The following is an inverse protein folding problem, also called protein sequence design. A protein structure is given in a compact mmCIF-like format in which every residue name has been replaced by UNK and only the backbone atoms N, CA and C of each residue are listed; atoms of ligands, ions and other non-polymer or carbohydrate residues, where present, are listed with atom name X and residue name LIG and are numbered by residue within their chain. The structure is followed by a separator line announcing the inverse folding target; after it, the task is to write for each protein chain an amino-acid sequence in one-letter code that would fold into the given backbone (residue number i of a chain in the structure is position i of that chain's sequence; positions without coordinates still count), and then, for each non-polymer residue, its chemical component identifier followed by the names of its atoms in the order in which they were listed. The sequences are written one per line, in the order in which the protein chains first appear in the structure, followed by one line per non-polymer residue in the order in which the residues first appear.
data_IF_364324715571
#
_entry.id   IF_364324715571
#
_cell.length_a   1.000
_cell.length_b   1.000
_cell.length_c   1.000
_cell.angle_alpha   90.00
_cell.angle_beta   90.00
_cell.angle_gamma   90.00
#
_symmetry.space_group_name_H-M   'P 1'
#
loop_
_entity.id
_entity.type
_entity.pdbx_description
1 polymer ?
#
# COMPACT_ATOMS: atom_id res chain seq x y z
N UNK A 1 3.53 -35.39 42.34
CA UNK A 1 4.35 -36.01 41.30
C UNK A 1 4.09 -36.65 40.05
N UNK A 2 4.25 -35.91 39.10
CA UNK A 2 3.63 -35.83 37.58
C UNK A 2 4.55 -34.90 36.32
N UNK A 3 5.84 -34.06 37.36
CA UNK A 3 6.42 -33.43 36.08
C UNK A 3 7.97 -33.75 35.75
N UNK A 4 8.52 -34.58 36.62
CA UNK A 4 9.82 -35.25 36.38
C UNK A 4 9.92 -36.57 35.66
N UNK A 5 9.05 -37.16 35.33
CA UNK A 5 9.07 -38.19 34.38
C UNK A 5 8.37 -38.44 32.89
N UNK A 6 8.18 -37.20 32.71
CA UNK A 6 7.60 -36.64 31.30
C UNK A 6 8.71 -36.57 31.14
N UNK A 7 9.98 -35.34 31.39
CA UNK A 7 11.88 -34.89 30.81
C UNK A 7 12.85 -36.43 30.57
N UNK A 8 12.23 -37.01 31.17
CA UNK A 8 13.28 -38.42 31.27
C UNK A 8 12.79 -39.12 30.14
N UNK A 9 12.23 -39.22 29.39
CA UNK A 9 11.85 -40.16 28.38
C UNK A 9 12.53 -39.24 26.46
N UNK A 10 12.83 -38.33 26.72
CA UNK A 10 12.93 -37.73 25.77
C UNK A 10 14.90 -37.68 25.42
N UNK A 11 15.23 -37.64 26.35
CA UNK A 11 17.29 -38.21 26.08
C UNK A 11 17.77 -39.74 25.60
N UNK A 12 16.68 -40.41 25.29
CA UNK A 12 17.33 -41.96 25.52
C UNK A 12 17.19 -42.44 23.55
N UNK A 13 17.19 -41.63 23.05
CA UNK A 13 17.06 -42.37 21.40
C UNK A 13 18.14 -41.86 20.57
N UNK A 14 19.66 -42.25 20.85
CA UNK A 14 20.33 -42.93 20.41
C UNK A 14 20.88 -42.22 18.78
N UNK A 15 21.69 -41.33 18.71
CA UNK A 15 23.05 -41.46 18.53
C UNK A 15 23.62 -42.52 18.74
N UNK A 16 23.67 -43.50 17.73
CA UNK A 16 24.74 -44.29 17.30
C UNK A 16 23.91 -44.71 15.96
N UNK A 17 24.61 -44.53 14.66
CA UNK A 17 25.90 -45.09 13.53
C UNK A 17 25.72 -44.13 12.96
N UNK A 18 27.23 -44.07 12.93
CA UNK A 18 28.12 -43.71 11.39
C UNK A 18 28.68 -44.72 10.84
N UNK A 19 29.16 -44.54 9.33
CA UNK A 19 29.81 -44.90 8.73
C UNK A 19 28.93 -46.07 7.79
N UNK A 20 29.19 -46.44 6.77
CA UNK A 20 30.15 -45.96 5.75
C UNK A 20 29.39 -45.61 4.08
N UNK A 21 29.44 -44.47 3.44
CA UNK A 21 30.00 -44.82 2.85
C UNK A 21 30.35 -45.69 0.92
N UNK A 22 29.82 -45.05 -0.10
CA UNK A 22 30.44 -45.81 -1.25
C UNK A 22 29.57 -46.05 -2.47
N UNK A 23 29.66 -44.78 -3.55
CA UNK A 23 29.45 -45.13 -5.09
C UNK A 23 28.15 -45.08 -5.37
N UNK A 24 27.34 -44.43 -6.04
CA UNK A 24 27.57 -44.66 -7.52
C UNK A 24 27.40 -43.27 -8.55
N UNK A 25 28.69 -42.80 -8.75
CA UNK A 25 28.47 -42.22 -9.92
C UNK A 25 28.20 -42.56 -11.34
N UNK A 26 28.17 -41.39 -12.53
CA UNK A 26 27.85 -41.82 -13.61
C UNK A 26 26.44 -42.01 -14.23
N UNK A 27 25.55 -40.87 -14.70
CA UNK A 27 25.13 -40.44 -15.88
C UNK A 27 25.12 -39.09 -15.23
N UNK A 28 25.89 -37.71 -15.75
CA UNK A 28 25.33 -36.93 -16.44
C UNK A 28 24.63 -36.83 -17.79
N UNK A 29 23.80 -36.51 -17.63
CA UNK A 29 22.88 -36.46 -19.09
C UNK A 29 22.72 -35.53 -19.02
N UNK A 30 23.27 -34.46 -19.72
CA UNK A 30 23.54 -32.96 -19.84
C UNK A 30 21.92 -32.60 -20.08
N UNK A 31 21.26 -32.09 -20.01
CA UNK A 31 20.03 -31.62 -20.45
C UNK A 31 20.41 -30.15 -20.43
N UNK A 32 21.09 -29.81 -21.60
CA UNK A 32 20.73 -28.98 -21.88
C UNK A 32 19.68 -27.67 -21.53
N UNK A 33 19.21 -27.65 -20.36
CA UNK A 33 18.29 -26.67 -19.84
C UNK A 33 18.61 -25.19 -20.62
N UNK A 34 18.18 -25.44 -22.17
CA UNK A 34 17.75 -23.75 -22.90
C UNK A 34 17.23 -22.92 -21.15
N UNK A 35 18.30 -21.76 -20.49
CA UNK A 35 17.98 -21.60 -19.31
C UNK A 35 16.74 -20.95 -20.55
N UNK A 36 15.76 -20.66 -19.85
CA UNK A 36 14.41 -20.22 -20.48
C UNK A 36 14.86 -18.14 -19.91
N UNK A 37 15.50 -17.63 -20.77
CA UNK A 37 15.36 -16.17 -20.46
C UNK A 37 14.73 -15.65 -19.85
N UNK A 38 13.76 -15.83 -18.83
CA UNK A 38 13.17 -15.11 -18.16
C UNK A 38 12.99 -13.66 -19.11
N UNK A 39 11.79 -13.31 -19.80
CA UNK A 39 12.17 -12.24 -20.16
C UNK A 39 12.55 -10.63 -18.39
N UNK A 40 13.89 -10.19 -18.77
CA UNK A 40 14.22 -8.91 -18.24
C UNK A 40 12.93 -8.43 -17.98
N UNK A 41 11.96 -8.61 -17.11
CA UNK A 41 10.94 -7.50 -17.47
C UNK A 41 12.00 -6.13 -17.25
N UNK A 42 11.25 -5.30 -17.75
CA UNK A 42 11.50 -3.78 -17.42
C UNK A 42 11.03 -3.34 -15.83
N UNK A 43 12.00 -2.60 -15.12
CA UNK A 43 12.57 -2.59 -13.84
C UNK A 43 11.31 -1.67 -13.57
N UNK A 44 10.52 -1.10 -14.40
CA UNK A 44 8.98 -0.27 -14.30
C UNK A 44 8.25 -0.75 -15.56
N UNK A 45 7.09 -1.62 -15.23
CA UNK A 45 6.34 -1.97 -16.13
C UNK A 45 5.44 -0.88 -16.28
N UNK A 46 5.04 -0.84 -17.68
CA UNK A 46 3.90 0.27 -18.17
C UNK A 46 2.90 1.15 -17.78
N UNK A 47 1.91 -0.50 -16.94
CA UNK A 47 0.71 -0.12 -15.46
C UNK A 47 1.77 0.42 -14.88
N UNK A 48 2.64 0.45 -13.86
CA UNK A 48 3.38 0.88 -12.55
C UNK A 48 2.88 2.54 -13.05
N UNK A 49 4.00 2.70 -14.45
CA UNK A 49 3.92 4.34 -14.69
C UNK A 49 2.85 4.76 -14.94
N UNK A 50 1.21 4.05 -15.46
CA UNK A 50 0.24 4.30 -15.74
C UNK A 50 -0.29 4.80 -14.42
N UNK A 51 -0.59 4.17 -13.91
CA UNK A 51 -1.34 3.95 -12.58
C UNK A 51 -0.27 5.41 -11.64
N UNK A 52 0.85 5.40 -11.70
CA UNK A 52 1.83 6.33 -11.23
C UNK A 52 1.45 7.79 -11.86
N UNK A 53 1.01 8.01 -13.24
CA UNK A 53 0.29 9.20 -13.76
C UNK A 53 -0.87 9.32 -13.35
N UNK A 54 -1.65 8.29 -13.18
CA UNK A 54 -3.21 8.90 -13.16
C UNK A 54 -3.25 8.96 -11.63
N UNK A 55 -2.27 8.66 -10.30
CA UNK A 55 -2.43 9.04 -9.67
C UNK A 55 -1.77 10.33 -9.47
N UNK A 56 -0.96 11.43 -9.79
CA UNK A 56 -0.56 12.38 -10.23
C UNK A 56 -1.65 13.42 -10.69
N UNK A 57 -2.94 12.69 -11.77
CA UNK A 57 -3.45 13.43 -12.40
C UNK A 57 -4.86 14.02 -11.23
N UNK A 58 -5.41 12.82 -10.73
CA UNK A 58 -6.54 12.67 -9.76
C UNK A 58 -5.88 13.54 -8.39
N UNK A 59 -4.32 13.24 -8.19
CA UNK A 59 -3.57 14.69 -6.64
C UNK A 59 -4.12 16.20 -7.44
N UNK A 60 -3.52 16.34 -8.86
CA UNK A 60 -4.18 17.67 -9.87
C UNK A 60 -5.58 18.02 -9.26
N UNK A 61 -6.46 17.19 -9.95
CA UNK A 61 -7.75 17.44 -9.39
C UNK A 61 -8.05 17.71 -8.11
N UNK A 62 -7.93 17.09 -7.25
CA UNK A 62 -8.76 16.88 -6.16
C UNK A 62 -7.96 18.94 -5.57
N UNK A 63 -6.14 18.58 -5.72
CA UNK A 63 -5.47 19.99 -5.67
C UNK A 63 -6.28 21.39 -6.30
N UNK A 64 -6.96 21.23 -7.23
CA UNK A 64 -7.27 22.46 -8.52
C UNK A 64 -8.31 23.59 -7.50
N UNK A 65 -8.26 24.30 -8.79
CA UNK A 65 -9.22 25.58 -7.63
C UNK A 65 -10.78 25.02 -7.84
N UNK A 66 -11.14 24.51 -8.61
CA UNK A 66 -12.74 24.24 -8.06
C UNK A 66 -12.89 22.34 -7.24
N UNK A 67 -12.15 21.82 -6.83
CA UNK A 67 -11.75 20.99 -6.39
C UNK A 67 -12.71 19.66 -7.27
N UNK A 68 -12.37 18.62 -6.46
CA UNK A 68 -12.86 17.03 -7.68
C UNK A 68 -14.47 17.31 -6.56
N UNK A 69 -15.59 16.21 -7.64
CA UNK A 69 -16.65 15.98 -7.33
C UNK A 69 -17.05 14.81 -6.76
N UNK A 70 -17.31 13.71 -5.94
CA UNK A 70 -17.43 12.56 -5.79
C UNK A 70 -18.18 11.54 -7.02
N UNK A 71 -18.44 11.89 -7.65
CA UNK A 71 -18.89 11.21 -9.16
C UNK A 71 -17.15 10.87 -9.77
N UNK A 72 -16.91 12.52 -10.12
CA UNK A 72 -15.33 12.19 -10.62
C UNK A 72 -14.08 11.98 -9.75
N UNK A 73 -14.18 11.58 -8.96
CA UNK A 73 -13.40 10.94 -8.12
C UNK A 73 -13.72 9.47 -7.85
N UNK A 74 -14.94 8.78 -7.68
CA UNK A 74 -15.49 7.69 -8.26
C UNK A 74 -14.92 6.96 -9.38
N UNK A 75 -15.22 7.78 -10.91
CA UNK A 75 -14.75 7.57 -11.61
C UNK A 75 -13.15 7.14 -12.40
N UNK A 76 -12.47 7.89 -11.66
CA UNK A 76 -10.84 8.69 -11.16
C UNK A 76 -10.41 7.21 -10.39
N UNK A 77 -10.88 6.88 -9.83
CA UNK A 77 -10.49 5.56 -8.94
C UNK A 77 -11.23 4.01 -9.71
N UNK A 78 -12.11 3.65 -9.98
CA UNK A 78 -12.55 2.81 -11.32
C UNK A 78 -11.32 2.40 -12.03
N UNK A 79 -10.93 3.66 -13.00
CA UNK A 79 -9.51 3.36 -13.54
C UNK A 79 -8.38 3.04 -13.05
N UNK A 80 -8.05 3.68 -12.26
CA UNK A 80 -6.67 3.55 -11.35
C UNK A 80 -6.77 2.28 -10.62
N UNK A 81 -7.53 1.66 -10.44
CA UNK A 81 -7.85 0.42 -9.38
C UNK A 81 -7.18 -0.35 -10.35
N UNK A 82 -7.82 -1.12 -11.58
CA UNK A 82 -7.59 -1.74 -12.14
C UNK A 82 -6.43 -1.96 -12.38
N UNK A 83 -5.50 -0.81 -12.90
CA UNK A 83 -4.08 -0.68 -13.31
C UNK A 83 -2.99 -0.72 -12.42
N UNK A 84 -3.24 -0.44 -11.02
CA UNK A 84 -2.87 -0.74 -9.80
C UNK A 84 -2.19 -2.13 -9.58
N UNK A 85 -3.43 -2.64 -9.72
CA UNK A 85 -3.50 -4.09 -9.55
C UNK A 85 -2.52 -4.79 -10.36
N UNK A 86 -2.67 -4.57 -11.49
CA UNK A 86 -1.25 -5.46 -12.45
C UNK A 86 -0.28 -5.28 -12.47
N UNK A 87 -0.20 -3.66 -11.91
CA UNK A 87 1.38 -3.34 -12.04
C UNK A 87 2.17 -4.03 -11.38
N UNK A 88 3.84 -4.12 -12.30
CA UNK A 88 4.48 -4.97 -11.32
C UNK A 88 6.15 -4.19 -11.48
N UNK A 89 7.43 -4.26 -10.80
CA UNK A 89 8.32 -3.51 -10.98
C UNK A 89 8.92 -3.64 -9.92
N UNK A 90 9.90 -2.13 -9.72
CA UNK A 90 10.23 -1.83 -8.78
C UNK A 90 9.24 -1.28 -7.40
N UNK A 91 9.70 -2.50 -6.22
CA UNK A 91 9.05 -2.82 -5.14
C UNK A 91 8.36 -1.36 -4.64
N UNK A 92 9.51 -0.47 -3.81
CA UNK A 92 9.28 0.47 -3.55
C UNK A 92 7.78 1.33 -3.93
N UNK A 93 8.01 1.53 -5.03
CA UNK A 93 7.28 2.36 -6.30
C UNK A 93 6.51 1.30 -5.99
N UNK A 94 6.02 0.52 -6.43
CA UNK A 94 4.95 -0.24 -6.21
C UNK A 94 4.02 -0.42 -4.65
N UNK A 95 4.59 -0.69 -4.18
CA UNK A 95 4.64 -0.62 -2.66
C UNK A 95 3.23 1.21 -2.29
N UNK A 96 4.04 2.16 -2.85
CA UNK A 96 3.71 3.31 -2.90
C UNK A 96 2.06 3.25 -3.68
N UNK A 97 2.26 3.24 -4.88
CA UNK A 97 1.17 3.34 -5.53
C UNK A 97 0.22 2.59 -4.84
N UNK A 98 0.80 1.00 -4.74
CA UNK A 98 -0.96 0.22 -3.78
C UNK A 98 -1.40 1.01 -2.60
N UNK A 99 -0.16 2.05 -1.47
CA UNK A 99 -0.43 2.52 -0.47
C UNK A 99 -1.42 3.80 -1.15
N UNK A 100 -0.59 4.06 -1.72
CA UNK A 100 -2.29 5.75 -2.27
C UNK A 100 -3.38 5.45 -2.48
N UNK A 101 -3.13 3.94 -3.50
CA UNK A 101 -4.46 3.75 -4.40
C UNK A 101 -5.60 3.21 -2.68
N UNK A 102 -5.65 2.42 -1.86
CA UNK A 102 -5.85 2.41 -0.84
C UNK A 102 -6.30 3.28 0.33
N UNK A 103 -5.32 4.21 0.11
CA UNK A 103 -5.72 5.32 1.22
C UNK A 103 -6.63 6.23 0.39
N UNK A 104 -6.53 6.59 -1.20
CA UNK A 104 -7.99 7.10 -2.05
C UNK A 104 -9.12 6.29 -1.80
N UNK A 105 -8.80 4.79 -1.65
CA UNK A 105 -10.47 4.26 -2.17
C UNK A 105 -10.94 4.77 -0.39
N UNK A 106 -10.05 4.87 0.85
CA UNK A 106 -10.43 4.49 2.30
C UNK A 106 -11.45 6.49 2.21
N UNK A 107 -10.74 6.81 1.26
CA UNK A 107 -11.64 8.35 1.44
C UNK A 107 -12.95 8.72 0.69
N UNK A 108 -12.86 7.93 -0.65
CA UNK A 108 -14.54 7.32 -1.42
C UNK A 108 -15.03 7.07 -0.03
N UNK A 109 -14.85 5.81 0.41
CA UNK A 109 -15.99 5.10 1.37
C UNK A 109 -16.47 5.79 2.40
N UNK A 110 -15.41 6.93 2.89
CA UNK A 110 -15.88 7.84 3.60
C UNK A 110 -16.62 8.95 3.20
N UNK A 111 -16.32 9.45 1.99
CA UNK A 111 -17.10 10.40 1.29
C UNK A 111 -18.84 9.93 0.64
N UNK A 112 -18.79 8.53 0.49
CA UNK A 112 -19.92 8.06 0.30
C UNK A 112 -20.96 7.73 1.80
N UNK A 113 -20.59 8.03 2.53
CA UNK A 113 -21.16 8.20 3.71
C UNK A 113 -22.31 9.49 3.78
N UNK A 114 -22.41 10.41 3.20
CA UNK A 114 -23.00 11.40 3.11
C UNK A 114 -23.79 11.21 2.24
N UNK A 115 -24.26 10.36 1.59
CA UNK A 115 -25.43 10.03 0.63
C UNK A 115 -26.48 9.52 1.06
N UNK A 116 -26.06 8.70 2.39
CA UNK A 116 -27.36 8.00 3.17
C UNK A 116 -28.08 8.67 3.87
N UNK A 117 -29.58 8.53 3.80
CA UNK A 117 -30.29 8.78 4.63
C UNK A 117 -30.53 8.86 6.11
N UNK A 118 -30.45 9.55 7.01
CA UNK A 118 -30.79 9.12 8.54
C UNK A 118 -29.40 9.68 9.37
N UNK A 119 -29.42 9.98 10.23
CA UNK A 119 -29.04 10.68 11.19
C UNK A 119 -27.64 9.21 11.51
N UNK A 120 -28.24 8.17 12.40
CA UNK A 120 -27.68 6.87 12.92
C UNK A 120 -26.91 6.18 11.48
N UNK A 121 -26.97 5.92 10.20
CA UNK A 121 -27.14 5.27 9.41
C UNK A 121 -25.42 6.03 8.59
N UNK A 122 -26.01 7.56 8.72
CA UNK A 122 -24.06 8.69 7.78
C UNK A 122 -23.38 7.93 8.99
N UNK A 123 -24.07 7.96 10.60
CA UNK A 123 -22.53 7.88 11.37
C UNK A 123 -22.07 6.21 11.59
N UNK A 124 -23.04 5.70 11.39
CA UNK A 124 -22.70 4.61 11.26
C UNK A 124 -21.43 4.00 10.90
N UNK A 125 -21.61 4.55 9.21
CA UNK A 125 -21.21 4.29 8.01
C UNK A 125 -19.76 5.20 8.23
N UNK A 126 -19.79 6.13 8.65
CA UNK A 126 -18.76 6.94 8.94
C UNK A 126 -17.74 6.42 9.72
N UNK A 127 -18.33 6.02 10.64
CA UNK A 127 -17.26 5.34 12.24
C UNK A 127 -16.79 4.01 11.47
N UNK A 128 -17.16 3.42 10.26
CA UNK A 128 -16.87 1.90 9.99
C UNK A 128 -15.75 2.49 9.12
N UNK A 129 -16.04 3.62 8.38
CA UNK A 129 -14.76 3.93 7.04
C UNK A 129 -13.51 4.39 8.27
N UNK A 130 -13.76 5.33 9.15
CA UNK A 130 -12.52 6.06 9.87
C UNK A 130 -11.89 4.90 10.79
N UNK A 131 -12.33 3.20 10.80
CA UNK A 131 -11.40 2.15 11.52
C UNK A 131 -10.92 1.91 10.55
N UNK A 132 -10.94 1.96 9.33
CA UNK A 132 -9.95 1.63 7.99
C UNK A 132 -9.22 2.46 8.48
N UNK A 133 -9.63 3.68 8.19
CA UNK A 133 -8.91 5.23 8.22
C UNK A 133 -7.96 5.23 9.40
N UNK A 134 -8.03 5.15 10.33
CA UNK A 134 -7.47 4.81 11.41
C UNK A 134 -6.06 4.26 11.81
N UNK A 135 -6.33 2.75 10.98
CA UNK A 135 -5.26 1.49 11.40
C UNK A 135 -4.42 2.17 9.74
N UNK A 136 -4.72 2.52 8.88
CA UNK A 136 -3.68 3.28 7.79
C UNK A 136 -3.07 4.75 8.28
N UNK A 137 -3.55 5.33 8.82
CA UNK A 137 -3.48 6.38 9.37
C UNK A 137 -3.07 6.53 10.83
N UNK A 138 -2.62 6.34 11.78
CA UNK A 138 -2.85 6.56 13.24
C UNK A 138 -2.73 8.40 13.61
N UNK A 139 -2.19 9.20 12.88
CA UNK A 139 -1.69 10.16 12.94
C UNK A 139 -3.08 11.19 12.92
N UNK A 140 -4.28 10.59 11.34
CA UNK A 140 -5.65 11.07 11.55
C UNK A 140 -6.24 10.97 12.62
N UNK A 141 -6.15 9.50 12.94
CA UNK A 141 -6.70 8.71 14.80
C UNK A 141 -6.52 9.76 15.87
N UNK A 142 -5.07 9.95 16.03
CA UNK A 142 -4.64 10.79 17.00
C UNK A 142 -5.62 12.79 16.93
N UNK A 143 -5.56 12.86 15.84
CA UNK A 143 -6.09 14.12 16.08
C UNK A 143 -7.53 14.08 15.99
N UNK A 144 -8.53 13.16 15.40
CA UNK A 144 -10.06 12.76 15.87
C UNK A 144 -10.36 12.57 17.22
N UNK A 145 -9.29 11.93 17.61
CA UNK A 145 -9.68 11.70 19.19
C UNK A 145 -9.26 12.75 20.20
N UNK A 146 -8.62 14.05 19.88
CA UNK A 146 -8.18 15.08 20.42
C UNK A 146 -10.05 15.87 20.39
N UNK A 147 -10.24 15.59 19.33
CA UNK A 147 -11.83 16.38 18.73
C UNK A 147 -13.15 15.70 19.46
N UNK A 148 -12.95 14.22 19.46
CA UNK A 148 -13.80 13.23 20.10
C UNK A 148 -14.23 13.66 21.63
N UNK A 149 -12.93 14.21 22.27
CA UNK A 149 -13.17 13.92 23.95
C UNK A 149 -13.67 15.13 24.31
N UNK A 150 -14.20 16.46 23.41
CA UNK A 150 -14.59 17.58 23.41
C UNK A 150 -16.45 17.67 23.26
N UNK A 151 -16.94 16.45 22.73
CA UNK A 151 -18.10 16.14 22.49
C UNK A 151 -18.69 15.12 22.65
N UNK A 152 -19.65 15.06 23.75
CA UNK A 152 -20.19 14.12 24.40
C UNK A 152 -21.23 13.24 22.99
N UNK A 153 -20.69 12.27 22.40
CA UNK A 153 -21.34 12.32 21.27
C UNK A 153 -21.23 10.62 20.97
N UNK A 154 -22.21 9.54 20.90
CA UNK A 154 -22.38 8.53 20.88
C UNK A 154 -21.46 8.16 19.47
N UNK A 155 -21.33 8.73 18.50
CA UNK A 155 -20.59 8.66 17.53
C UNK A 155 -19.01 9.27 17.14
N UNK A 156 -17.95 8.96 16.46
CA UNK A 156 -16.53 9.45 16.52
C UNK A 156 -16.94 10.89 15.34
N UNK A 157 -17.64 9.99 14.41
CA UNK A 157 -17.88 11.17 13.12
C UNK A 157 -18.74 11.92 13.50
N UNK A 158 -19.35 12.34 14.37
CA UNK A 158 -20.34 13.27 14.67
C UNK A 158 -19.66 14.57 14.86
N UNK A 159 -18.36 14.96 15.54
CA UNK A 159 -17.99 15.84 15.94
C UNK A 159 -16.62 16.20 15.00
N UNK A 160 -16.88 15.41 13.78
CA UNK A 160 -15.44 15.26 12.83
C UNK A 160 -15.61 16.10 11.82
N UNK A 161 -15.19 17.27 11.07
CA UNK A 161 -15.30 18.01 10.16
C UNK A 161 -15.05 17.21 8.70
N UNK A 162 -16.12 17.04 8.12
CA UNK A 162 -15.98 16.23 6.92
C UNK A 162 -15.20 16.49 6.05
N UNK A 163 -14.84 17.81 5.33
CA UNK A 163 -13.99 18.22 4.09
C UNK A 163 -12.47 17.91 4.85
N UNK A 164 -12.02 18.65 6.41
CA UNK A 164 -10.81 18.47 6.60
C UNK A 164 -10.50 17.47 7.17
N UNK A 165 -11.15 16.55 7.42
CA UNK A 165 -10.74 15.02 7.48
C UNK A 165 -10.75 14.23 6.09
N UNK A 166 -11.02 14.67 4.86
CA UNK A 166 -10.96 13.95 3.68
C UNK A 166 -9.63 14.86 2.94
N UNK A 167 -9.13 16.23 3.43
CA UNK A 167 -8.39 16.81 2.91
C UNK A 167 -6.77 16.17 3.91
N UNK A 168 -7.36 15.67 5.14
CA UNK A 168 -5.97 14.90 5.89
C UNK A 168 -5.67 13.96 5.44
N UNK A 169 -6.73 13.00 4.69
CA UNK A 169 -6.52 11.53 3.79
C UNK A 169 -6.02 11.92 2.43
N UNK A 170 -6.04 12.68 1.91
CA UNK A 170 -6.26 12.94 0.65
C UNK A 170 -4.25 13.41 0.58
N UNK A 171 -3.92 14.19 1.60
CA UNK A 171 -2.46 14.67 1.46
C UNK A 171 -1.76 13.42 2.07
N UNK A 172 -2.35 12.80 2.23
CA UNK A 172 -1.46 11.37 3.40
C UNK A 172 -1.46 10.53 1.44
N UNK A 173 -2.80 10.18 1.29
CA UNK A 173 -2.78 8.88 -0.09
C UNK A 173 -1.40 10.15 -1.35
N UNK A 174 -1.67 11.32 -1.27
CA UNK A 174 -0.69 12.20 -2.34
C UNK A 174 0.56 11.75 -2.23
N UNK A 175 0.80 11.73 -1.09
CA UNK A 175 2.27 11.72 -0.05
C UNK A 175 3.07 10.39 -0.69
N UNK A 176 1.77 9.39 -0.71
CA UNK A 176 2.08 7.78 -1.45
C UNK A 176 2.46 7.82 -2.65
N UNK A 177 1.47 8.45 -3.31
CA UNK A 177 1.84 9.10 -4.80
C UNK A 177 2.94 9.83 -5.36
N UNK A 178 3.33 10.86 -4.44
CA UNK A 178 4.49 11.17 -4.81
C UNK A 178 5.72 10.71 -4.42
N UNK A 179 5.93 9.33 -3.44
CA UNK A 179 6.91 8.81 -3.64
C UNK A 179 7.05 8.03 -4.34
N UNK A 180 6.21 7.78 -5.08
CA UNK A 180 6.31 6.68 -6.29
C UNK A 180 6.34 7.30 -7.85
N UNK A 181 5.92 8.78 -7.67
CA UNK A 181 6.52 9.31 -8.84
C UNK A 181 7.85 9.85 -8.86
N UNK A 182 8.50 10.22 -7.81
CA UNK A 182 9.60 10.57 -7.62
C UNK A 182 11.07 9.04 -7.66
N UNK A 183 10.35 8.11 -7.48
CA UNK A 183 11.47 6.86 -7.85
C UNK A 183 11.29 6.45 -9.59
N UNK A 184 10.42 6.47 -10.12
CA UNK A 184 9.81 6.23 -11.52
C UNK A 184 10.23 7.44 -12.08
N UNK A 185 10.01 8.60 -11.85
CA UNK A 185 10.76 9.87 -12.60
C UNK A 185 11.39 10.35 -11.56
N UNK A 186 12.69 10.33 -11.12
CA UNK A 186 13.82 10.80 -10.71
C UNK A 186 14.14 11.95 -11.41
N UNK A 187 14.65 13.16 -10.97
CA UNK A 187 15.19 14.20 -11.05
C UNK A 187 16.50 14.49 -11.88
N UNK A 188 16.54 14.61 -12.98
CA UNK A 188 18.31 14.54 -13.83
C UNK A 188 18.93 15.88 -12.86
N UNK A 189 19.84 14.64 -12.35
CA UNK A 189 20.84 15.36 -11.77
C UNK A 189 22.06 15.85 -13.18
N UNK A 190 21.63 17.36 -13.12
CA UNK A 190 22.57 18.44 -13.86
C UNK A 190 24.11 18.86 -13.40
N UNK A 191 24.37 17.66 -12.47
CA UNK A 191 25.83 18.63 -12.09
C UNK A 191 26.71 17.77 -12.44
N UNK A 192 26.70 17.13 -13.83
CA UNK A 192 27.85 16.89 -15.09
C UNK A 192 28.03 17.31 -16.13
N UNK A 193 27.57 18.31 -16.46
CA UNK A 193 27.86 18.83 -17.75
C UNK A 193 28.41 20.47 -18.07
N UNK A 194 29.45 20.49 -17.35
CA UNK A 194 30.34 21.86 -17.61
C UNK A 194 31.79 21.54 -17.15
N UNK A 195 32.45 20.43 -17.76
CA UNK A 195 33.62 20.82 -18.33
C UNK A 195 34.12 19.77 -19.53
N UNK A 196 34.35 20.85 -20.38
CA UNK A 196 34.97 20.27 -21.53
C UNK A 196 34.61 21.30 -22.77
N UNK A 197 35.14 22.80 -22.15
CA UNK A 197 35.40 23.43 -24.10
C UNK A 197 36.60 24.20 -23.53
N UNK A 198 38.06 23.38 -24.26
CA UNK A 198 39.45 23.97 -24.19
C UNK A 198 39.60 23.96 -25.20
#
# INVERSE_FOLDING_TARGET
MNKLFKQLLQLSITLTTANLLISCTVLLKSRTEAKKEEPVLPIVSPALKDATNDLQDLKIKIEGEYGIKLREYEDKLEEIVPVAKIAQGDEEALAAVKSAVEGHTLALEFWQCDHLTGYDNLHQCRDKALQGIFNRYPEIKKQAAAIAQEENSSFISAGLDQQSLLEAIWSQANGDAAIAHQIIYPPLDITNTVTEEK
#
